data_IF_782735946824
#
_entry.id   IF_782735946824
#
_cell.length_a   1.000
_cell.length_b   1.000
_cell.length_c   1.000
_cell.angle_alpha   90.00
_cell.angle_beta   90.00
_cell.angle_gamma   90.00
#
_symmetry.space_group_name_H-M   'P 1'
#
loop_
_entity.id
_entity.type
_entity.pdbx_description
1 polymer ?
#
# COMPACT_ATOMS: atom_id res chain seq x y z
N UNK A 1 -29.49 -8.28 4.41
CA UNK A 1 -29.01 -8.95 5.66
C UNK A 1 -27.12 -8.30 5.34
N UNK A 2 -27.04 -8.32 4.03
CA UNK A 2 -25.36 -7.17 3.72
C UNK A 2 -25.41 -5.94 3.63
N UNK A 3 -26.56 -5.17 3.34
CA UNK A 3 -26.53 -3.63 3.44
C UNK A 3 -26.04 -3.01 4.87
N UNK A 4 -27.21 -3.75 5.80
CA UNK A 4 -26.41 -3.37 7.38
C UNK A 4 -25.31 -3.55 7.20
N UNK A 5 -24.17 -4.47 6.93
CA UNK A 5 -22.99 -4.93 6.66
C UNK A 5 -22.34 -4.35 6.14
N UNK A 6 -22.32 -3.23 5.34
CA UNK A 6 -21.33 -2.09 4.39
C UNK A 6 -20.60 -1.28 4.86
N UNK A 7 -21.20 -0.52 6.07
CA UNK A 7 -20.76 0.41 6.87
C UNK A 7 -18.87 -0.45 7.71
N UNK A 8 -19.41 -1.62 8.31
CA UNK A 8 -18.43 -2.34 8.88
C UNK A 8 -17.45 -2.58 8.60
N UNK A 9 -18.17 -3.29 7.19
CA UNK A 9 -16.85 -3.67 6.24
C UNK A 9 -16.30 -2.88 5.35
N UNK A 10 -16.56 -1.96 5.07
CA UNK A 10 -15.87 -0.57 4.50
C UNK A 10 -14.86 -0.59 5.56
N UNK A 11 -15.12 -0.15 6.93
CA UNK A 11 -14.36 0.26 7.48
C UNK A 11 -12.90 -0.46 8.00
N UNK A 12 -13.49 -1.74 8.38
CA UNK A 12 -12.66 -2.88 8.43
C UNK A 12 -11.93 -2.88 6.88
N UNK A 13 -12.14 -3.14 5.75
CA UNK A 13 -11.51 -3.21 4.89
C UNK A 13 -9.84 -1.84 4.99
N UNK A 14 -10.71 -0.89 5.34
CA UNK A 14 -9.61 -0.03 5.08
C UNK A 14 -8.61 0.34 6.34
N UNK A 15 -9.35 -0.58 7.37
CA UNK A 15 -8.05 -0.45 8.48
C UNK A 15 -7.25 -1.43 8.24
N UNK A 16 -7.53 -2.87 7.00
CA UNK A 16 -6.91 -3.99 6.91
C UNK A 16 -5.93 -3.52 5.78
N UNK A 17 -6.28 -2.31 5.05
CA UNK A 17 -5.01 -2.22 3.86
C UNK A 17 -4.30 -1.36 4.49
N UNK A 18 -4.46 -0.18 5.19
CA UNK A 18 -3.87 0.54 6.08
C UNK A 18 -2.60 -0.28 7.04
N UNK A 19 -3.10 -1.27 7.76
CA UNK A 19 -1.95 -2.24 8.55
C UNK A 19 -1.34 -2.55 7.22
N UNK A 20 -0.88 -2.64 6.02
CA UNK A 20 0.25 -2.91 5.32
C UNK A 20 1.18 -1.70 5.29
N UNK A 21 0.51 -0.48 5.07
CA UNK A 21 1.33 0.59 4.49
C UNK A 21 1.65 1.26 5.92
N UNK A 22 0.88 1.32 6.80
CA UNK A 22 1.46 2.37 8.16
C UNK A 22 2.51 2.28 8.91
N UNK A 23 2.48 0.46 9.16
CA UNK A 23 4.02 -0.13 9.98
C UNK A 23 5.01 -0.16 8.72
N UNK A 24 4.97 -0.20 7.70
CA UNK A 24 6.07 -0.32 7.10
C UNK A 24 6.65 1.57 6.24
N UNK A 25 5.62 2.23 6.50
CA UNK A 25 6.24 3.75 6.55
C UNK A 25 7.05 3.94 7.88
N UNK A 26 6.34 3.96 8.58
CA UNK A 26 6.97 4.06 10.16
C UNK A 26 8.35 3.42 10.28
N UNK A 27 8.65 2.18 9.74
CA UNK A 27 9.89 1.30 9.77
C UNK A 27 10.88 2.24 8.69
N UNK A 28 10.38 3.09 7.78
CA UNK A 28 11.60 3.87 7.09
C UNK A 28 11.94 4.88 8.03
N UNK A 29 10.86 5.32 8.88
CA UNK A 29 11.58 6.51 9.95
C UNK A 29 12.71 6.34 10.83
N UNK A 30 12.53 5.03 11.31
CA UNK A 30 13.52 4.45 11.71
C UNK A 30 14.85 3.57 11.09
N UNK A 31 14.58 3.29 10.38
CA UNK A 31 15.53 1.97 9.41
C UNK A 31 15.68 3.10 8.16
N UNK A 32 15.51 4.48 8.01
CA UNK A 32 15.92 4.69 6.37
C UNK A 32 17.20 4.09 5.87
N UNK A 33 18.26 4.58 6.47
CA UNK A 33 19.48 4.36 5.82
C UNK A 33 19.54 2.49 5.16
N UNK A 34 19.31 1.88 5.94
CA UNK A 34 18.48 0.41 5.75
C UNK A 34 18.05 0.12 4.56
N UNK A 35 17.10 0.85 4.25
CA UNK A 35 15.83 0.46 3.52
C UNK A 35 16.65 1.41 1.91
N UNK A 36 17.04 2.79 2.15
CA UNK A 36 17.90 2.96 1.13
C UNK A 36 18.75 2.17 0.74
N UNK A 37 19.58 1.39 1.38
CA UNK A 37 20.64 0.48 0.96
C UNK A 37 20.11 -0.75 0.59
N UNK A 38 18.84 -1.12 0.86
CA UNK A 38 17.68 -2.34 0.14
C UNK A 38 17.58 -2.04 -1.11
N UNK A 39 17.01 -0.39 -1.34
CA UNK A 39 16.65 -0.04 -2.61
C UNK A 39 17.58 -0.05 -3.25
N UNK A 40 18.78 0.33 -3.26
CA UNK A 40 19.84 0.11 -4.04
C UNK A 40 20.53 -1.17 -4.31
N UNK A 41 20.20 -1.76 -3.51
CA UNK A 41 20.15 -3.07 -4.14
C UNK A 41 19.70 -3.85 -5.15
N UNK A 42 17.99 -3.44 -5.17
CA UNK A 42 17.65 -4.17 -6.08
C UNK A 42 17.63 -3.25 -7.32
N UNK A 43 18.42 -2.17 -7.93
CA UNK A 43 18.56 -0.91 -8.59
C UNK A 43 17.83 0.16 -9.07
N UNK A 44 17.20 0.42 -8.01
CA UNK A 44 15.84 1.18 -7.84
C UNK A 44 16.77 3.22 -8.42
N UNK A 45 16.42 3.76 -9.32
CA UNK A 45 16.86 4.77 -9.50
C UNK A 45 16.81 5.98 -7.91
N UNK A 46 17.53 6.40 -8.24
CA UNK A 46 17.41 7.38 -7.00
C UNK A 46 17.11 6.81 -5.70
N UNK A 47 17.67 6.19 -5.00
CA UNK A 47 17.47 5.44 -3.80
C UNK A 47 16.87 5.88 -2.41
N UNK A 48 17.34 6.95 -2.33
CA UNK A 48 17.32 7.83 -1.27
C UNK A 48 15.81 8.82 -1.64
N UNK A 49 15.91 9.15 -2.85
CA UNK A 49 14.61 9.85 -3.25
C UNK A 49 13.18 9.20 -2.93
N UNK A 50 13.75 7.66 -3.97
CA UNK A 50 12.56 6.80 -4.03
C UNK A 50 12.35 6.88 -2.48
N UNK A 51 12.85 5.91 -2.19
CA UNK A 51 12.52 5.63 -0.37
C UNK A 51 11.33 7.08 0.81
N UNK A 52 11.99 8.04 0.69
CA UNK A 52 11.85 9.55 0.89
C UNK A 52 10.05 9.61 0.35
N UNK A 53 10.14 9.40 -1.03
CA UNK A 53 8.65 9.67 -1.37
C UNK A 53 7.94 8.31 -1.13
N UNK A 54 8.36 7.30 -1.02
CA UNK A 54 7.68 5.98 -0.61
C UNK A 54 7.39 6.08 1.32
N UNK A 55 7.89 6.26 1.90
CA UNK A 55 8.21 6.77 3.18
C UNK A 55 6.48 7.25 3.45
N UNK A 56 6.68 9.11 2.63
CA UNK A 56 5.51 10.41 2.32
C UNK A 56 3.73 9.43 2.08
N UNK A 57 3.92 8.84 0.66
CA UNK A 57 3.11 7.96 0.42
C UNK A 57 2.71 6.66 1.14
N UNK A 58 3.26 5.77 2.15
CA UNK A 58 2.75 4.91 2.64
C UNK A 58 1.93 5.27 3.87
N UNK A 59 3.10 6.49 4.31
CA UNK A 59 2.00 7.29 5.64
C UNK A 59 1.08 7.96 5.77
N UNK A 60 0.95 8.88 4.70
CA UNK A 60 -0.07 9.78 4.40
C UNK A 60 -1.28 9.41 3.88
N UNK A 61 -0.80 8.35 2.44
CA UNK A 61 -1.82 7.57 2.23
C UNK A 61 -2.55 6.28 2.69
N UNK A 62 -1.67 5.54 4.07
CA UNK A 62 -2.04 4.76 4.75
C UNK A 62 -3.43 5.77 5.70
N UNK A 63 -2.73 6.43 5.64
CA UNK A 63 -3.50 7.28 7.08
C UNK A 63 -4.84 8.15 5.84
N UNK A 64 -4.65 8.14 5.23
CA UNK A 64 -6.07 8.86 4.11
C UNK A 64 -6.80 7.70 4.09
N UNK A 65 -6.68 5.89 3.82
CA UNK A 65 -7.13 5.34 3.65
C UNK A 65 -8.22 5.11 5.06
N UNK A 66 -7.34 5.01 6.03
CA UNK A 66 -8.01 4.53 7.07
C UNK A 66 -9.25 4.94 8.34
N UNK A 67 -8.82 6.64 7.54
CA UNK A 67 -9.87 7.74 7.96
C UNK A 67 -10.60 7.80 7.13
N UNK A 68 -10.22 7.27 5.99
CA UNK A 68 -11.38 7.78 4.77
C UNK A 68 -11.31 9.24 4.05
N UNK A 69 -10.66 9.51 3.90
CA UNK A 69 -10.35 11.06 3.17
C UNK A 69 -9.20 11.11 2.25
N UNK A 70 -10.23 11.97 1.30
CA UNK A 70 -9.50 11.53 -0.37
C UNK A 70 -9.82 10.32 -0.85
N UNK A 71 -10.56 9.16 -0.33
CA UNK A 71 -10.25 7.69 -0.41
C UNK A 71 -9.68 7.30 -1.72
N UNK A 72 -10.34 7.73 -2.84
CA UNK A 72 -10.09 7.03 -4.29
C UNK A 72 -8.98 7.51 -4.59
N UNK A 73 -8.33 8.83 -4.07
CA UNK A 73 -7.15 9.42 -4.64
C UNK A 73 -5.78 8.59 -4.34
N UNK A 74 -6.44 8.41 -2.53
CA UNK A 74 -5.44 7.41 -1.85
C UNK A 74 -4.72 6.24 -2.25
N UNK A 75 -6.47 5.49 -2.58
CA UNK A 75 -6.23 4.52 -3.06
C UNK A 75 -5.66 4.37 -4.48
N UNK A 76 -5.77 5.09 -5.64
CA UNK A 76 -4.96 5.11 -6.38
C UNK A 76 -3.30 5.18 -6.22
N UNK A 77 -2.97 5.89 -5.78
CA UNK A 77 -1.88 6.65 -5.48
C UNK A 77 -0.97 5.56 -4.83
N UNK A 78 -1.79 5.20 -3.72
CA UNK A 78 -1.06 3.82 -3.34
C UNK A 78 -1.25 2.36 -3.84
N UNK A 79 -2.41 2.38 -4.44
CA UNK A 79 -2.26 1.12 -6.10
C UNK A 79 -0.69 1.37 -6.67
N UNK A 80 -1.32 2.59 -7.45
CA UNK A 80 0.39 2.47 -8.23
C UNK A 80 1.77 2.15 -7.58
N UNK A 81 1.80 2.74 -6.69
CA UNK A 81 2.67 3.05 -5.38
C UNK A 81 3.44 1.20 -5.37
N UNK A 82 2.04 0.59 -5.21
CA UNK A 82 2.06 -0.84 -4.70
C UNK A 82 2.43 -1.70 -5.92
N UNK A 83 2.31 -1.11 -6.90
CA UNK A 83 2.64 -1.89 -8.07
C UNK A 83 4.17 -1.65 -8.61
N UNK A 84 4.39 -0.77 -8.50
CA UNK A 84 5.35 -0.23 -8.84
C UNK A 84 6.99 -1.22 -7.95
N UNK A 85 6.80 -0.98 -6.45
CA UNK A 85 6.79 -1.28 -5.33
C UNK A 85 7.64 -2.96 -5.78
N UNK A 86 6.41 -3.75 -6.20
CA UNK A 86 6.13 -5.10 -6.58
C UNK A 86 7.28 -5.33 -7.50
N UNK A 87 7.75 -4.79 -8.80
CA UNK A 87 8.19 -4.78 -9.60
C UNK A 87 9.93 -4.69 -9.21
N UNK A 88 10.06 -4.01 -8.46
CA UNK A 88 11.49 -3.78 -7.91
C UNK A 88 12.12 -4.36 -6.65
N UNK A 89 11.04 -4.51 -5.76
CA UNK A 89 11.43 -5.67 -4.48
C UNK A 89 11.00 -6.92 -4.30
N UNK A 90 9.96 -7.45 -5.72
CA UNK A 90 9.11 -8.87 -5.80
C UNK A 90 9.85 -9.08 -6.81
N UNK A 91 10.34 -9.18 -7.69
CA UNK A 91 11.29 -9.55 -9.20
C UNK A 91 11.31 -10.97 -8.91
N UNK A 92 10.33 -11.85 -8.82
CA UNK A 92 10.84 -13.22 -8.67
C UNK A 92 10.94 -14.27 -9.48
N UNK A 93 11.11 -13.56 -10.77
CA UNK A 93 11.33 -14.25 -12.07
C UNK A 93 12.86 -13.86 -12.31
N UNK A 94 13.60 -12.77 -11.69
CA UNK A 94 14.95 -12.47 -12.02
C UNK A 94 15.68 -12.51 -10.33
N UNK A 95 15.34 -13.41 -9.08
CA UNK A 95 16.51 -13.87 -8.04
C UNK A 95 16.46 -15.26 -8.67
N UNK A 96 17.83 -15.76 -7.55
CA UNK A 96 18.05 -17.23 -7.38
C UNK A 96 16.71 -18.24 -7.54
N UNK A 97 16.47 -19.39 -7.58
CA UNK A 97 15.38 -20.79 -7.24
C UNK A 97 15.11 -20.32 -6.25
N UNK A 98 15.94 -20.42 -4.79
CA UNK A 98 16.19 -20.65 -3.49
C UNK A 98 14.88 -19.44 -2.58
N UNK A 99 15.21 -18.30 -3.76
CA UNK A 99 14.71 -17.19 -2.84
C UNK A 99 13.18 -17.21 -3.73
N UNK A 100 13.27 -17.47 -5.35
CA UNK A 100 11.91 -17.01 -6.15
C UNK A 100 10.53 -17.67 -5.66
N UNK A 101 10.06 -18.77 -4.66
CA UNK A 101 9.24 -18.94 -3.57
C UNK A 101 8.35 -17.83 -3.18
N UNK A 102 9.04 -17.06 -2.30
CA UNK A 102 8.97 -16.68 -1.28
C UNK A 102 8.40 -14.70 -2.24
N UNK A 103 9.35 -14.61 -3.16
CA UNK A 103 9.09 -13.63 -3.73
C UNK A 103 8.00 -13.42 -4.56
N UNK A 104 7.69 -14.37 -5.77
CA UNK A 104 6.45 -15.02 -5.58
C UNK A 104 5.11 -14.80 -5.08
N UNK A 105 5.61 -15.14 -3.55
CA UNK A 105 4.44 -15.02 -2.65
C UNK A 105 4.19 -13.71 -2.19
N UNK A 106 5.01 -12.66 -2.16
CA UNK A 106 5.24 -11.08 -1.75
C UNK A 106 4.55 -10.40 -3.00
N UNK A 107 4.96 -10.63 -4.00
CA UNK A 107 4.62 -10.09 -5.27
C UNK A 107 2.84 -10.03 -5.44
N UNK A 108 2.66 -11.34 -5.66
CA UNK A 108 0.82 -11.52 -5.70
C UNK A 108 0.47 -11.18 -4.50
N UNK A 109 0.72 -11.07 -3.39
CA UNK A 109 0.33 -10.15 -2.05
C UNK A 109 0.01 -8.83 -2.22
N UNK A 110 0.87 -8.51 -2.97
CA UNK A 110 1.01 -6.75 -3.32
C UNK A 110 -0.19 -6.86 -4.58
N UNK A 111 -0.32 -7.95 -5.49
CA UNK A 111 -1.46 -7.63 -6.54
C UNK A 111 -2.90 -7.49 -6.19
N UNK A 112 -2.74 -8.74 -5.02
CA UNK A 112 -4.42 -8.46 -4.14
C UNK A 112 -4.66 -7.40 -4.12
N UNK A 113 -3.41 -6.64 -2.71
CA UNK A 113 -3.88 -5.30 -2.29
C UNK A 113 -4.15 -3.77 -3.52
N UNK A 114 -3.17 -4.37 -4.79
CA UNK A 114 -3.82 -3.37 -5.26
C UNK A 114 -5.51 -3.47 -5.95
N UNK A 115 -5.59 -4.65 -6.25
CA UNK A 115 -7.29 -5.40 -5.97
C UNK A 115 -7.79 -4.62 -5.54
N UNK A 116 -7.82 -4.70 -4.15
CA UNK A 116 -8.50 -4.10 -2.92
C UNK A 116 -8.35 -2.38 -3.19
N UNK A 117 -7.64 -1.90 -3.26
CA UNK A 117 -7.55 -0.40 -3.79
C UNK A 117 -7.73 -0.17 -4.69
N UNK A 118 -8.44 -0.52 -5.61
CA UNK A 118 -8.59 -0.03 -7.03
C UNK A 118 -10.32 -0.36 -6.33
N UNK A 119 -10.59 -1.81 -5.90
CA UNK A 119 -12.49 -1.51 -5.05
C UNK A 119 -12.55 0.02 -4.13
N UNK A 120 -11.59 0.63 -3.70
CA UNK A 120 -11.65 1.63 -2.38
C UNK A 120 -12.06 2.66 -3.84
N UNK A 121 -10.75 2.77 -4.68
CA UNK A 121 -10.98 3.91 -5.93
C UNK A 121 -12.30 3.37 -6.53
N UNK A 122 -13.07 2.84 -6.97
CA UNK A 122 -14.24 2.40 -7.60
C UNK A 122 -15.23 3.11 -6.49
N UNK A 123 -15.02 2.40 -5.57
CA UNK A 123 -16.59 2.29 -4.45
C UNK A 123 -16.84 3.53 -3.55
N UNK A 124 -15.08 4.25 -3.31
CA UNK A 124 -15.65 5.01 -2.29
C UNK A 124 -15.29 4.59 -0.65
N UNK A 125 -15.63 4.96 0.15
CA UNK A 125 -14.68 5.24 1.43
C UNK A 125 -16.27 4.34 2.36
N UNK A 126 -17.26 4.25 2.41
CA UNK A 126 -18.14 4.29 2.98
C UNK A 126 -18.85 4.86 4.09
N UNK A 127 -19.80 4.77 4.63
CA UNK A 127 -20.33 6.10 5.55
C UNK A 127 -19.71 6.82 6.83
N UNK A 128 -18.96 5.01 7.15
CA UNK A 128 -18.36 5.58 8.25
C UNK A 128 -16.93 6.30 7.78
N UNK A 129 -16.60 7.18 7.48
CA UNK A 129 -15.42 7.98 6.67
C UNK A 129 -15.37 9.38 7.07
N UNK A 130 -14.33 10.06 6.50
CA UNK A 130 -14.64 11.50 7.12
C UNK A 130 -14.88 11.91 5.23
N UNK A 131 -15.17 11.65 4.05
CA UNK A 131 -15.49 11.21 2.83
C UNK A 131 -17.12 10.88 2.92
N UNK A 132 -17.57 10.20 3.78
CA UNK A 132 -18.86 9.72 3.84
C UNK A 132 -19.85 11.18 4.83
N UNK A 133 -19.13 11.76 5.96
CA UNK A 133 -19.50 12.85 6.42
C UNK A 133 -19.67 14.41 5.67
N UNK A 134 -18.78 14.57 4.61
CA UNK A 134 -19.29 15.51 3.75
C UNK A 134 -20.33 15.23 2.50
N UNK A 135 -20.78 13.99 2.33
CA UNK A 135 -21.93 13.81 1.37
C UNK A 135 -23.32 14.47 1.74
#
# INVERSE_FOLDING_TARGET
MLNQLRNPLDLVGRVLIALLFLPAGIQKISGFAGTVGYAASVGMPMPQVAVAVGLVIEIVGGLAILLGWHTRCAALILGFFTLIASFFFHNFWGVPAEAAMMQQLLFWKNIAVVGGLLGYAAHGAGAWSMDGRKA
#
